data_IF_430669865233
#
_entry.id   IF_430669865233
#
_cell.length_a   1.000
_cell.length_b   1.000
_cell.length_c   1.000
_cell.angle_alpha   90.00
_cell.angle_beta   90.00
_cell.angle_gamma   90.00
#
_symmetry.space_group_name_H-M   'P 1'
#
loop_
_entity.id
_entity.type
_entity.pdbx_description
1 polymer ?
#
# COMPACT_ATOMS: atom_id res chain seq x y z
N UNK A 1 17.81 -16.68 12.85
CA UNK A 1 17.36 -17.11 14.62
C UNK A 1 16.77 -15.73 14.62
N UNK A 2 15.25 -15.41 15.18
CA UNK A 2 14.94 -14.33 14.98
C UNK A 2 15.50 -13.48 16.31
N UNK A 3 16.15 -12.12 16.17
CA UNK A 3 16.72 -11.45 17.49
C UNK A 3 15.55 -11.06 18.39
N UNK A 4 16.48 -11.07 19.49
CA UNK A 4 15.72 -10.66 20.79
C UNK A 4 15.30 -9.24 21.15
N UNK A 5 16.71 -8.91 20.30
CA UNK A 5 16.41 -7.18 20.07
C UNK A 5 17.22 -6.58 19.11
N UNK A 6 16.51 -5.45 18.94
CA UNK A 6 17.79 -4.71 18.08
C UNK A 6 17.95 -3.55 18.25
N UNK A 7 19.22 -2.85 18.61
CA UNK A 7 19.80 -1.83 19.25
C UNK A 7 18.99 -2.13 20.43
N UNK A 8 17.91 -1.12 20.66
CA UNK A 8 16.85 -0.19 21.83
C UNK A 8 15.67 -1.01 22.07
N UNK A 9 15.31 -1.67 20.73
CA UNK A 9 14.12 -2.19 20.30
C UNK A 9 13.85 -3.77 20.56
N UNK A 10 12.95 -3.90 21.73
CA UNK A 10 13.10 -5.25 22.29
C UNK A 10 11.65 -6.01 21.26
N UNK A 11 12.29 -7.26 20.69
CA UNK A 11 11.40 -7.96 19.83
C UNK A 11 10.33 -8.75 20.21
N UNK A 12 9.03 -8.29 20.19
CA UNK A 12 7.97 -8.70 20.68
C UNK A 12 6.71 -9.22 20.05
N UNK A 13 6.53 -9.65 18.73
CA UNK A 13 5.90 -10.25 17.54
C UNK A 13 6.65 -10.49 16.50
N UNK A 14 6.79 -11.27 15.65
CA UNK A 14 7.35 -11.63 14.38
C UNK A 14 6.20 -11.45 13.25
N UNK A 15 6.25 -10.47 12.39
CA UNK A 15 5.45 -10.36 11.54
C UNK A 15 5.70 -11.22 10.24
N UNK A 16 6.90 -11.20 9.92
CA UNK A 16 7.90 -11.65 8.10
C UNK A 16 9.10 -11.84 8.52
N UNK A 17 9.44 -13.17 8.53
CA UNK A 17 11.08 -13.53 8.28
C UNK A 17 11.70 -14.42 7.50
N UNK A 18 12.46 -14.14 6.51
CA UNK A 18 13.05 -14.74 5.29
C UNK A 18 14.64 -14.57 5.84
N UNK A 19 15.30 -15.51 4.83
CA UNK A 19 17.28 -15.15 4.90
C UNK A 19 17.55 -13.94 4.44
N UNK A 20 16.73 -12.77 4.22
CA UNK A 20 17.19 -11.62 4.08
C UNK A 20 17.06 -10.82 4.82
N UNK A 21 16.35 -11.02 5.73
CA UNK A 21 15.71 -10.36 6.89
C UNK A 21 14.35 -10.56 7.89
N UNK A 22 13.77 -9.44 7.59
CA UNK A 22 12.13 -9.32 8.96
C UNK A 22 11.59 -8.35 9.26
N UNK A 23 10.27 -8.19 9.32
CA UNK A 23 9.12 -7.11 9.80
C UNK A 23 9.27 -7.31 11.12
N UNK A 24 9.02 -6.53 12.24
CA UNK A 24 9.40 -7.15 13.70
C UNK A 24 8.20 -6.20 14.45
N UNK A 25 7.12 -6.67 15.27
CA UNK A 25 6.54 -5.88 16.28
C UNK A 25 7.68 -5.55 17.24
N UNK A 26 8.01 -4.36 17.56
CA UNK A 26 8.92 -3.98 18.68
C UNK A 26 8.58 -3.02 19.90
N UNK A 27 9.01 -2.81 21.09
CA UNK A 27 9.24 -2.00 22.23
C UNK A 27 10.09 -1.20 22.35
N UNK A 28 10.03 -0.42 21.65
CA UNK A 28 11.08 0.45 22.43
C UNK A 28 11.38 1.11 23.70
N UNK A 29 12.60 0.44 24.65
CA UNK A 29 12.63 0.55 25.82
C UNK A 29 12.67 1.75 26.02
N UNK A 30 13.39 3.14 25.33
CA UNK A 30 13.49 4.16 26.21
C UNK A 30 12.32 5.15 25.81
N UNK A 31 11.51 5.26 25.28
CA UNK A 31 10.07 6.00 25.22
C UNK A 31 8.84 4.96 25.42
N UNK A 32 9.04 3.69 25.94
CA UNK A 32 7.89 2.48 25.82
C UNK A 32 6.86 2.62 25.52
N UNK A 33 7.46 3.26 23.47
CA UNK A 33 6.23 3.23 22.62
C UNK A 33 6.23 1.64 22.00
N UNK A 34 5.82 1.12 21.05
CA UNK A 34 5.27 0.23 20.64
C UNK A 34 5.85 0.82 18.72
N UNK A 35 6.65 0.10 18.34
CA UNK A 35 7.04 0.59 16.85
C UNK A 35 6.93 -0.98 15.94
N UNK A 36 6.62 -0.92 14.69
CA UNK A 36 7.36 -1.90 13.84
C UNK A 36 8.75 -1.73 13.29
N UNK A 37 9.61 -2.66 13.22
CA UNK A 37 10.66 -2.45 12.57
C UNK A 37 11.12 -3.48 11.33
N UNK A 38 11.36 -2.90 10.17
CA UNK A 38 11.90 -3.69 8.99
C UNK A 38 13.43 -3.76 9.21
N UNK A 39 14.28 -4.96 9.11
CA UNK A 39 15.68 -5.77 9.02
C UNK A 39 16.01 -6.20 7.39
N UNK A 40 16.78 -5.53 7.17
CA UNK A 40 17.41 -6.05 6.10
C UNK A 40 18.93 -6.54 6.15
N UNK A 41 19.47 -7.85 6.07
CA UNK A 41 20.52 -8.64 6.61
C UNK A 41 21.48 -7.97 5.67
N UNK A 42 22.57 -7.90 5.69
CA UNK A 42 24.16 -7.56 5.70
C UNK A 42 24.39 -8.20 4.19
N UNK A 43 24.14 -9.21 3.89
CA UNK A 43 23.98 -10.30 2.71
C UNK A 43 22.75 -9.94 1.41
N UNK A 44 21.72 -9.03 1.96
CA UNK A 44 20.46 -8.66 1.33
C UNK A 44 20.80 -8.13 -0.04
N UNK A 45 20.37 -8.04 -1.19
CA UNK A 45 20.44 -7.46 -2.13
C UNK A 45 20.65 -5.90 -2.16
N UNK A 46 21.03 -5.45 -2.61
CA UNK A 46 21.36 -3.56 -2.68
C UNK A 46 20.34 -3.24 -3.06
N UNK A 47 19.34 -3.83 -4.05
CA UNK A 47 18.25 -3.30 -4.49
C UNK A 47 17.07 -3.49 -3.57
N UNK A 48 16.81 -4.11 -2.89
CA UNK A 48 16.05 -4.46 -1.54
C UNK A 48 16.45 -3.24 -0.33
N UNK A 49 17.90 -3.20 -0.38
CA UNK A 49 18.06 -2.53 0.52
C UNK A 49 17.73 -0.62 0.40
N UNK A 50 18.35 -0.60 -0.95
CA UNK A 50 17.34 0.49 -1.71
C UNK A 50 16.48 0.59 -1.24
N UNK A 51 15.53 -0.40 -1.56
CA UNK A 51 14.21 -0.21 -1.36
C UNK A 51 13.74 0.32 0.12
N UNK A 52 14.19 -0.25 1.41
CA UNK A 52 14.11 0.13 2.60
C UNK A 52 14.36 1.78 2.64
N UNK A 53 15.64 2.17 1.91
CA UNK A 53 16.19 3.08 2.12
C UNK A 53 14.73 4.43 1.47
N UNK A 54 14.66 3.79 0.54
CA UNK A 54 13.43 5.01 -0.12
C UNK A 54 12.34 4.37 -0.02
N UNK A 55 12.17 3.99 1.23
CA UNK A 55 10.66 3.68 1.79
C UNK A 55 10.55 4.46 3.06
N UNK A 56 11.75 4.80 3.88
CA UNK A 56 12.16 5.76 4.58
C UNK A 56 11.90 7.38 4.35
N UNK A 57 12.60 7.28 3.15
CA UNK A 57 13.01 9.02 2.36
C UNK A 57 11.69 9.69 2.59
N UNK A 58 10.76 8.21 1.83
CA UNK A 58 9.21 8.60 1.61
C UNK A 58 8.10 9.37 2.29
N UNK A 59 8.20 8.18 3.96
CA UNK A 59 7.44 8.44 4.53
C UNK A 59 7.58 9.49 5.94
N UNK A 60 9.30 9.94 6.03
CA UNK A 60 9.80 10.68 6.49
C UNK A 60 9.59 12.00 5.76
N UNK A 61 9.33 12.24 4.73
CA UNK A 61 8.67 13.49 4.04
C UNK A 61 7.49 13.67 4.20
N UNK A 62 6.44 12.71 3.52
CA UNK A 62 5.33 12.90 3.93
C UNK A 62 4.15 12.98 5.04
N UNK A 63 4.70 14.18 6.01
CA UNK A 63 3.89 14.37 7.05
C UNK A 63 2.22 14.19 7.59
N UNK A 64 1.55 13.34 7.10
CA UNK A 64 0.41 13.28 6.94
C UNK A 64 -0.66 12.26 8.01
N UNK A 65 -1.51 12.56 8.80
CA UNK A 65 -2.51 11.43 9.83
C UNK A 65 -2.56 10.45 8.80
N UNK A 66 -2.97 9.82 7.33
CA UNK A 66 -3.12 9.35 6.63
C UNK A 66 -1.84 8.41 5.92
N UNK A 67 -0.90 8.88 6.36
CA UNK A 67 0.26 8.77 6.08
C UNK A 67 0.93 7.54 7.40
N UNK A 68 1.64 6.66 6.85
CA UNK A 68 2.43 5.55 7.85
C UNK A 68 3.69 6.15 7.81
N UNK A 69 4.37 6.73 9.14
CA UNK A 69 5.49 7.72 9.61
C UNK A 69 6.31 6.63 10.11
N UNK A 70 7.82 6.91 9.14
CA UNK A 70 9.08 6.77 9.13
C UNK A 70 9.84 7.41 10.21
N UNK A 71 10.06 6.97 11.37
CA UNK A 71 10.91 7.55 12.37
C UNK A 71 12.70 7.70 12.60
N UNK A 72 12.73 6.67 11.80
CA UNK A 72 14.58 6.18 11.58
C UNK A 72 15.02 5.58 10.62
N UNK A 73 15.79 6.19 10.14
CA UNK A 73 16.56 4.83 8.80
C UNK A 73 18.13 4.26 9.50
N UNK A 74 18.64 3.29 9.74
CA UNK A 74 20.04 3.01 10.34
C UNK A 74 20.84 2.00 9.88
N UNK A 75 22.07 1.96 9.93
CA UNK A 75 23.08 0.45 9.54
C UNK A 75 23.42 -0.02 11.08
N UNK A 76 23.40 -0.81 11.51
CA UNK A 76 23.73 -1.76 12.84
C UNK A 76 25.22 -2.06 12.07
N UNK A 77 26.16 -2.53 13.23
CA UNK A 77 27.55 -2.86 13.16
C UNK A 77 27.67 -4.19 12.37
N UNK A 78 26.97 -5.00 12.20
CA UNK A 78 26.89 -6.04 11.14
C UNK A 78 26.55 -5.96 10.03
N UNK A 79 26.40 -4.39 9.79
CA UNK A 79 25.94 -4.78 8.18
C UNK A 79 24.20 -4.53 8.22
N UNK A 80 23.81 -5.29 8.39
CA UNK A 80 22.42 -4.61 8.37
C UNK A 80 21.68 -3.42 8.61
N UNK A 81 20.58 -3.39 7.41
CA UNK A 81 19.79 -1.74 7.24
C UNK A 81 18.39 -2.06 8.28
N UNK A 82 17.74 -1.17 8.82
CA UNK A 82 16.60 -0.91 9.76
C UNK A 82 15.88 -0.10 9.22
N UNK A 83 14.77 0.00 9.52
CA UNK A 83 13.81 1.25 9.43
C UNK A 83 12.73 1.03 10.30
N UNK A 84 12.30 2.05 10.91
CA UNK A 84 11.55 2.07 12.23
C UNK A 84 10.07 2.69 11.40
N UNK A 85 9.63 2.58 12.08
CA UNK A 85 7.95 3.04 11.41
C UNK A 85 6.87 2.95 12.91
N UNK A 86 6.31 3.92 12.68
CA UNK A 86 4.97 3.88 14.01
C UNK A 86 4.03 2.96 13.80
N UNK A 87 3.81 2.19 14.73
CA UNK A 87 2.87 0.73 14.87
C UNK A 87 1.40 1.09 14.72
N UNK A 88 0.88 0.61 13.85
CA UNK A 88 -0.43 0.55 13.80
C UNK A 88 -1.58 -0.22 14.65
N UNK A 89 -2.19 0.44 15.89
CA UNK A 89 -2.95 -0.10 16.70
C UNK A 89 -3.89 -1.68 16.38
N UNK A 90 -4.07 -1.75 15.20
CA UNK A 90 -5.50 -2.36 15.11
C UNK A 90 -4.95 -3.18 14.14
N UNK A 91 -4.06 -3.22 13.30
CA UNK A 91 -3.39 -4.28 12.16
C UNK A 91 -3.78 -3.47 10.66
N UNK A 92 -3.47 -4.40 9.66
CA UNK A 92 -3.92 -4.08 8.27
C UNK A 92 -5.32 -4.43 8.19
N UNK A 93 -5.81 -3.65 6.66
CA UNK A 93 -7.17 -3.96 6.65
C UNK A 93 -7.68 -5.33 6.24
N UNK A 94 -6.15 -6.10 5.75
CA UNK A 94 -6.52 -7.36 5.29
C UNK A 94 -6.84 -8.33 6.68
N UNK A 95 -6.73 -7.84 7.51
CA UNK A 95 -7.32 -8.38 8.82
C UNK A 95 -8.31 -8.68 9.00
N UNK A 96 -9.37 -7.31 8.68
CA UNK A 96 -10.24 -7.07 8.46
C UNK A 96 -11.52 -7.34 7.54
N UNK A 97 -10.62 -8.22 6.70
CA UNK A 97 -11.41 -8.91 5.17
C UNK A 97 -11.61 -9.91 5.20
N UNK A 98 -12.64 -10.87 5.67
CA UNK A 98 -12.99 -12.22 5.47
C UNK A 98 -13.25 -12.60 4.95
N UNK A 99 -13.36 -11.96 3.45
CA UNK A 99 -14.18 -12.69 2.48
C UNK A 99 -15.47 -12.52 1.93
N UNK A 100 -16.08 -11.43 2.97
CA UNK A 100 -17.57 -11.32 2.82
C UNK A 100 -16.99 -9.26 2.71
N UNK A 101 -18.72 -8.91 2.44
CA UNK A 101 -18.45 -7.49 1.99
C UNK A 101 -18.17 -6.57 3.49
N UNK A 102 -17.35 -5.91 3.51
CA UNK A 102 -16.57 -5.16 4.23
C UNK A 102 -17.87 -4.23 5.16
N UNK A 103 -17.74 -3.84 6.22
CA UNK A 103 -19.09 -3.20 7.24
C UNK A 103 -18.29 -1.84 6.23
N UNK A 104 -20.16 -0.86 6.09
CA UNK A 104 -19.87 0.09 5.54
C UNK A 104 -19.23 1.67 6.02
N UNK A 105 -19.17 1.85 7.52
CA UNK A 105 -18.61 2.67 8.25
C UNK A 105 -17.11 2.36 8.22
N UNK A 106 -16.75 0.97 8.31
CA UNK A 106 -15.20 0.47 8.12
C UNK A 106 -14.77 1.05 6.56
N UNK A 107 -15.70 0.71 5.59
CA UNK A 107 -15.28 1.03 4.10
C UNK A 107 -15.50 2.27 3.91
N UNK A 108 -15.90 3.07 4.63
CA UNK A 108 -15.72 5.07 4.54
C UNK A 108 -14.88 5.32 5.01
N UNK A 109 -14.49 5.25 5.78
CA UNK A 109 -13.21 4.95 6.96
C UNK A 109 -11.68 5.18 5.98
N UNK A 110 -11.61 3.38 5.27
CA UNK A 110 -10.44 3.17 4.64
C UNK A 110 -10.62 4.30 3.58
N UNK A 111 -11.72 4.69 2.72
CA UNK A 111 -11.34 5.08 1.24
C UNK A 111 -11.30 6.96 1.88
N UNK A 112 -11.62 7.36 2.48
CA UNK A 112 -10.99 8.41 3.10
C UNK A 112 -9.73 9.01 3.44
N UNK A 113 -9.31 7.37 4.53
CA UNK A 113 -8.14 7.69 4.65
C UNK A 113 -7.12 7.71 3.56
N UNK A 114 -7.30 6.24 2.87
CA UNK A 114 -6.72 6.42 1.34
C UNK A 114 -6.68 7.12 0.32
N UNK A 115 -7.66 7.79 0.83
CA UNK A 115 -7.74 9.31 -0.26
C UNK A 115 -6.63 10.23 0.00
N UNK A 116 -6.93 10.66 1.19
CA UNK A 116 -6.21 11.54 1.82
C UNK A 116 -4.88 11.50 1.57
N UNK A 117 -4.25 9.76 2.16
CA UNK A 117 -2.76 9.75 2.34
C UNK A 117 -1.92 9.37 1.28
N UNK A 118 -2.98 8.98 0.05
CA UNK A 118 -2.33 9.02 -1.20
C UNK A 118 -1.92 10.20 -1.65
N UNK A 119 -3.13 11.59 -1.80
CA UNK A 119 -3.39 12.88 -1.92
C UNK A 119 -2.12 13.79 -1.29
N UNK A 120 -2.37 13.26 -0.54
CA UNK A 120 -0.21 13.90 0.49
C UNK A 120 0.91 13.58 -0.14
N UNK A 121 0.63 11.87 -0.38
CA UNK A 121 1.81 11.28 -1.31
C UNK A 121 2.11 12.32 -2.42
N UNK A 122 0.74 12.29 -3.09
CA UNK A 122 0.76 12.62 -5.01
C UNK A 122 1.05 14.13 -4.96
N UNK A 123 1.08 14.86 -3.81
CA UNK A 123 1.56 15.95 -3.68
C UNK A 123 2.97 16.46 -3.61
N UNK A 124 3.09 15.57 -2.66
CA UNK A 124 5.20 15.79 -2.87
C UNK A 124 5.77 14.91 -4.19
N UNK A 125 4.98 14.38 -5.04
CA UNK A 125 5.33 14.02 -6.12
C UNK A 125 5.68 12.79 -6.48
N UNK A 126 5.39 11.84 -4.85
CA UNK A 126 5.19 10.20 -4.78
C UNK A 126 4.43 9.51 -5.52
N UNK A 127 4.22 8.29 -6.22
CA UNK A 127 3.09 7.46 -6.58
C UNK A 127 3.32 6.32 -6.02
N UNK A 128 2.68 5.87 -5.10
CA UNK A 128 2.24 4.59 -4.41
C UNK A 128 2.96 2.78 -5.34
N UNK A 129 2.10 2.66 -6.29
CA UNK A 129 2.14 1.42 -6.98
C UNK A 129 2.27 -0.16 -6.67
N UNK A 130 1.80 0.39 -4.76
CA UNK A 130 1.69 -1.22 -4.07
C UNK A 130 0.64 -0.79 -3.38
N UNK A 131 -0.06 -0.23 -3.50
CA UNK A 131 -1.36 -0.33 -2.33
C UNK A 131 -2.62 -1.69 -2.66
N UNK A 132 -2.46 -2.03 -1.49
CA UNK A 132 -3.25 -3.26 -1.47
C UNK A 132 -3.70 -3.03 0.27
N UNK A 133 -4.51 -4.29 0.69
CA UNK A 133 -5.40 -4.26 2.42
C UNK A 133 -3.96 -4.18 3.08
N UNK A 134 -2.54 -5.41 2.79
CA UNK A 134 -1.92 -5.04 3.61
C UNK A 134 -0.62 -3.87 3.98
N UNK A 135 -1.31 -3.02 2.88
CA UNK A 135 -0.26 -1.74 2.70
C UNK A 135 -1.69 -0.72 3.66
N UNK A 136 -2.58 -1.18 4.15
CA UNK A 136 -3.91 -0.04 4.58
C UNK A 136 -3.69 -0.28 6.13
N UNK A 137 -2.62 0.39 7.04
CA UNK A 137 -3.28 0.47 8.31
C UNK A 137 -4.34 1.06 8.80
N UNK A 138 -4.82 0.20 9.96
CA UNK A 138 -5.84 0.56 10.73
C UNK A 138 -5.52 1.23 12.39
N UNK A 139 -5.10 2.33 12.68
CA UNK A 139 -5.41 2.49 14.08
C UNK A 139 -6.38 2.66 14.96
N UNK A 140 -6.62 2.49 16.03
CA UNK A 140 -7.43 2.58 16.96
C UNK A 140 -7.11 3.78 17.93
N UNK A 141 -7.66 5.03 17.97
CA UNK A 141 -7.64 6.00 19.32
C UNK A 141 -8.66 6.20 19.84
N UNK A 142 -8.44 7.40 20.70
CA UNK A 142 -9.15 7.73 21.13
C UNK A 142 -10.32 8.14 20.45
N UNK A 143 -10.23 9.14 19.18
CA UNK A 143 -10.85 9.69 18.34
C UNK A 143 -11.58 8.93 17.44
N UNK A 144 -11.35 7.36 17.51
CA UNK A 144 -12.27 6.87 16.55
C UNK A 144 -11.11 6.27 15.96
N UNK A 145 -11.10 5.45 14.48
CA UNK A 145 -10.74 4.96 13.66
C UNK A 145 -9.62 5.84 12.76
N UNK A 146 -8.33 5.42 12.74
CA UNK A 146 -7.53 6.80 11.40
C UNK A 146 -7.12 5.44 10.71
N UNK A 147 -7.04 5.89 9.40
CA UNK A 147 -6.54 4.86 8.42
C UNK A 147 -4.76 5.13 7.80
N UNK A 148 -3.78 4.65 7.61
CA UNK A 148 -2.33 5.16 7.65
C UNK A 148 -2.01 4.44 6.19
N UNK A 149 -1.81 4.75 5.23
CA UNK A 149 -1.00 3.94 3.97
C UNK A 149 0.23 3.82 4.32
N UNK A 150 0.89 2.71 3.77
CA UNK A 150 2.02 2.13 4.22
C UNK A 150 2.70 1.29 3.41
N UNK A 151 4.26 0.83 3.21
CA UNK A 151 5.06 0.87 2.39
C UNK A 151 5.00 1.13 1.24
N UNK A 152 5.94 2.35 1.32
CA UNK A 152 6.48 2.94 -0.44
C UNK A 152 7.84 2.02 -0.76
N UNK A 153 7.75 1.26 -0.33
CA UNK A 153 9.15 0.45 -1.08
C UNK A 153 9.17 0.48 -2.33
N UNK A 154 7.80 0.29 -3.31
CA UNK A 154 7.96 0.30 -4.50
C UNK A 154 7.41 1.94 -5.01
N UNK A 155 7.41 2.75 -4.57
CA UNK A 155 7.08 3.86 -4.56
C UNK A 155 7.65 4.81 -5.79
N UNK A 156 7.01 5.56 -6.81
CA UNK A 156 8.62 6.12 -7.77
C UNK A 156 7.88 8.03 -7.84
N UNK A 157 9.08 8.07 -7.60
CA UNK A 157 9.38 9.90 -7.41
C UNK A 157 9.13 10.65 -8.80
N UNK A 158 8.18 11.35 -9.26
CA UNK A 158 8.19 11.86 -10.53
C UNK A 158 9.46 12.97 -10.67
N UNK A 159 10.04 13.30 -9.84
CA UNK A 159 11.17 14.42 -10.35
C UNK A 159 12.35 13.60 -10.57
N UNK A 160 12.47 12.63 -10.63
CA UNK A 160 13.81 11.55 -10.83
C UNK A 160 13.45 10.91 -12.57
N UNK A 161 14.45 11.42 -13.14
CA UNK A 161 14.13 11.33 -14.52
C UNK A 161 14.81 9.45 -14.40
N UNK A 162 15.69 9.16 -13.87
CA UNK A 162 16.86 7.88 -13.79
C UNK A 162 15.77 6.40 -12.43
N UNK A 163 14.36 6.23 -12.74
CA UNK A 163 13.62 5.29 -12.13
C UNK A 163 14.38 3.85 -12.48
N UNK A 164 15.22 3.27 -11.56
CA UNK A 164 15.75 1.86 -11.07
C UNK A 164 14.72 1.49 -10.71
N UNK A 165 13.90 0.48 -11.56
CA UNK A 165 13.38 -0.69 -10.44
C UNK A 165 14.08 -1.30 -9.10
N UNK A 166 13.55 -1.36 -8.27
CA UNK A 166 14.58 -1.86 -7.25
C UNK A 166 14.03 -3.55 -7.14
N UNK A 167 13.74 -3.81 -8.41
CA UNK A 167 13.67 -5.59 -8.53
C UNK A 167 14.20 -6.07 -9.72
N UNK A 168 15.45 -6.00 -9.53
CA UNK A 168 16.52 -6.93 -11.04
C UNK A 168 15.84 -8.40 -10.61
N UNK A 169 15.69 -9.32 -11.86
CA UNK A 169 16.02 -10.25 -12.52
C UNK A 169 16.47 -11.73 -11.38
N UNK A 170 15.76 -11.73 -10.81
CA UNK A 170 16.00 -13.14 -10.06
C UNK A 170 14.74 -13.71 -9.69
N UNK A 171 14.39 -14.89 -10.46
CA UNK A 171 13.17 -15.69 -10.87
C UNK A 171 12.35 -16.13 -9.55
N UNK A 172 12.84 -15.31 -8.31
CA UNK A 172 11.35 -15.51 -6.96
C UNK A 172 10.90 -14.34 -7.32
N UNK A 173 11.75 -13.03 -7.42
CA UNK A 173 11.01 -12.44 -7.35
C UNK A 173 9.73 -11.44 -8.61
N UNK A 174 8.98 -12.30 -8.47
CA UNK A 174 8.00 -11.98 -9.61
C UNK A 174 6.90 -10.74 -9.54
N UNK A 175 6.96 -10.23 -10.18
CA UNK A 175 6.24 -8.98 -10.24
C UNK A 175 6.63 -7.48 -9.62
N UNK A 176 6.79 -6.29 -9.96
CA UNK A 176 6.33 -5.04 -9.86
C UNK A 176 4.88 -4.85 -8.86
N UNK A 177 4.83 -5.63 -7.16
CA UNK A 177 3.83 -5.00 -6.76
C UNK A 177 2.90 -6.46 -6.38
N UNK A 178 1.99 -6.18 -5.92
CA UNK A 178 1.00 -7.55 -5.86
C UNK A 178 -0.16 -7.85 -6.47
N UNK A 179 -0.05 -8.80 -8.13
CA UNK A 179 -0.85 -8.43 -8.88
C UNK A 179 -1.99 -8.33 -9.15
N UNK A 180 -2.72 -8.60 -8.34
CA UNK A 180 -4.28 -8.48 -7.95
C UNK A 180 -4.77 -6.76 -8.06
N UNK A 181 -3.85 -5.97 -7.65
CA UNK A 181 -4.28 -4.32 -7.51
C UNK A 181 -3.26 -3.36 -8.10
N UNK A 182 -2.46 -4.38 -9.44
CA UNK A 182 -1.62 -3.74 -10.25
C UNK A 182 -2.53 -2.90 -11.44
N UNK A 183 -2.11 -1.71 -11.96
CA UNK A 183 -2.69 -1.27 -13.00
C UNK A 183 -2.11 -1.95 -14.23
N UNK A 184 -3.02 -1.50 -14.86
CA UNK A 184 -2.47 -2.21 -16.13
C UNK A 184 -1.41 -2.00 -17.19
N UNK A 185 -1.53 -0.10 -16.98
CA UNK A 185 0.13 0.10 -17.19
C UNK A 185 1.57 -0.12 -16.64
N UNK A 186 1.19 -0.61 -15.14
CA UNK A 186 2.05 -1.08 -14.40
C UNK A 186 2.77 -2.12 -14.66
N UNK A 187 1.77 -2.96 -15.71
CA UNK A 187 2.45 -4.04 -15.88
C UNK A 187 3.00 -4.31 -17.45
N UNK A 188 2.59 -2.88 -17.98
CA UNK A 188 2.65 -2.67 -19.45
C UNK A 188 4.19 -1.95 -20.05
N UNK A 189 3.99 -0.74 -19.07
CA UNK A 189 5.25 0.43 -18.78
C UNK A 189 5.36 0.70 -17.71
N UNK A 190 6.07 0.07 -16.67
CA UNK A 190 6.01 0.70 -15.20
C UNK A 190 6.97 1.90 -15.25
N UNK A 191 7.43 2.03 -16.02
CA UNK A 191 8.33 3.23 -16.11
C UNK A 191 7.55 4.46 -16.66
N UNK A 192 6.33 4.60 -17.20
CA UNK A 192 5.17 5.70 -17.51
C UNK A 192 4.45 6.17 -16.88
N UNK A 193 4.08 5.07 -15.57
CA UNK A 193 3.53 5.32 -14.40
C UNK A 193 3.26 6.33 -13.71
N UNK A 194 2.15 7.18 -13.76
CA UNK A 194 1.91 8.22 -12.93
C UNK A 194 0.68 7.75 -12.22
N UNK A 195 0.08 9.04 -11.21
CA UNK A 195 -0.59 8.88 -9.96
C UNK A 195 -1.91 8.40 -9.67
N UNK A 196 -2.69 8.07 -11.65
CA UNK A 196 -3.49 7.23 -11.55
C UNK A 196 -3.51 5.49 -11.55
N UNK A 197 -2.41 4.94 -11.38
CA UNK A 197 -2.38 3.78 -11.56
C UNK A 197 -2.86 3.79 -9.68
N UNK A 198 -2.66 4.26 -8.89
CA UNK A 198 -3.28 4.10 -7.62
C UNK A 198 -4.30 3.88 -7.68
N UNK A 199 -4.88 5.32 -8.32
CA UNK A 199 -6.63 5.13 -8.26
C UNK A 199 -7.16 3.89 -8.62
N UNK A 200 -6.22 3.09 -9.54
CA UNK A 200 -6.18 1.73 -10.39
C UNK A 200 -6.90 0.81 -8.91
N UNK A 201 -5.67 1.02 -7.96
CA UNK A 201 -5.51 -0.01 -6.73
C UNK A 201 -6.62 0.41 -5.81
N UNK A 202 -6.99 1.54 -5.95
CA UNK A 202 -8.43 1.93 -4.98
C UNK A 202 -9.99 1.72 -5.47
N UNK A 203 -9.79 1.44 -6.93
CA UNK A 203 -10.62 1.08 -7.43
C UNK A 203 -10.63 -0.63 -7.35
N UNK A 204 -9.72 -1.33 -7.33
CA UNK A 204 -9.54 -2.55 -6.82
C UNK A 204 -10.00 -2.77 -5.37
N UNK A 205 -9.56 -1.85 -4.67
CA UNK A 205 -9.44 -2.01 -3.18
C UNK A 205 -11.17 -1.77 -2.51
N UNK A 206 -11.96 -1.00 -3.19
CA UNK A 206 -13.19 -0.81 -3.54
C UNK A 206 -13.98 -1.78 -3.28
N UNK A 207 -13.85 -2.49 -4.97
CA UNK A 207 -14.44 -3.93 -5.12
C UNK A 207 -14.41 -4.91 -4.11
N UNK A 208 -13.28 -4.76 -3.41
CA UNK A 208 -12.84 -6.10 -2.98
C UNK A 208 -13.82 -5.96 -1.49
N UNK A 209 -13.59 -4.89 -1.09
CA UNK A 209 -14.08 -4.33 0.43
C UNK A 209 -15.94 -4.79 -0.12
N UNK A 210 -16.34 -4.21 -1.51
CA UNK A 210 -17.78 -4.62 -1.64
C UNK A 210 -18.51 -5.76 -1.56
N UNK A 211 -17.33 -6.56 -2.37
CA UNK A 211 -18.06 -7.94 -3.17
C UNK A 211 -16.73 -9.03 -2.20
N UNK A 212 -15.87 -9.03 -1.39
CA UNK A 212 -15.34 -9.67 -0.55
C UNK A 212 -14.55 -10.62 -1.40
N UNK A 213 -13.97 -10.25 -2.58
CA UNK A 213 -13.09 -11.10 -3.85
C UNK A 213 -12.43 -9.83 -4.63
N UNK A 214 -11.68 -10.35 -5.12
CA UNK A 214 -10.86 -8.96 -6.23
C UNK A 214 -11.50 -9.31 -7.49
N UNK A 215 -11.54 -7.64 -8.38
CA UNK A 215 -12.57 -7.66 -9.64
C UNK A 215 -11.97 -8.81 -10.50
N UNK A 216 -10.42 -9.41 -10.25
CA UNK A 216 -10.07 -10.25 -11.27
C UNK A 216 -8.95 -11.04 -9.87
N UNK A 217 -8.96 -12.26 -10.32
CA UNK A 217 -8.30 -13.29 -9.56
C UNK A 217 -6.95 -13.30 -10.23
N UNK A 218 -6.12 -13.08 -9.72
CA UNK A 218 -4.66 -13.38 -10.15
C UNK A 218 -4.02 -14.98 -10.39
N UNK A 219 -4.93 -15.71 -9.85
CA UNK A 219 -4.35 -17.52 -9.74
C UNK A 219 -5.47 -17.50 -10.87
N UNK A 220 -6.10 -16.97 -11.67
CA UNK A 220 -7.20 -17.59 -12.57
C UNK A 220 -6.88 -17.58 -14.02
N UNK A 221 -6.26 -18.59 -14.54
CA UNK A 221 -4.92 -18.53 -16.18
C UNK A 221 -6.03 -17.23 -17.30
N UNK A 222 -4.89 -16.69 -18.00
CA UNK A 222 -5.38 -15.40 -18.83
C UNK A 222 -5.38 -14.23 -17.82
N UNK A 223 -5.06 -14.09 -16.74
CA UNK A 223 -5.46 -13.02 -15.93
C UNK A 223 -5.08 -11.63 -15.99
N UNK A 224 -3.75 -11.43 -16.80
CA UNK A 224 -3.07 -10.61 -17.62
C UNK A 224 -4.13 -9.99 -18.70
N UNK A 225 -4.31 -11.04 -19.72
CA UNK A 225 -5.20 -10.42 -20.62
C UNK A 225 -6.55 -9.73 -20.05
N UNK A 226 -7.15 -10.33 -19.16
CA UNK A 226 -8.32 -9.82 -18.54
C UNK A 226 -7.90 -8.35 -18.14
N UNK A 227 -6.78 -8.38 -17.35
CA UNK A 227 -7.09 -7.16 -16.97
C UNK A 227 -6.47 -6.30 -17.75
N UNK A 228 -6.12 -6.12 -19.18
CA UNK A 228 -5.81 -5.77 -20.23
C UNK A 228 -6.77 -5.12 -21.08
N UNK A 229 -8.14 -5.95 -20.77
CA UNK A 229 -9.15 -6.11 -21.80
C UNK A 229 -10.27 -5.19 -21.08
N UNK A 230 -10.07 -5.56 -19.40
CA UNK A 230 -10.71 -4.14 -18.95
C UNK A 230 -11.88 -5.11 -17.99
N UNK A 231 -11.67 -6.14 -18.27
CA UNK A 231 -12.77 -7.46 -17.85
C UNK A 231 -12.64 -7.81 -16.63
N UNK A 232 -14.10 -7.20 -15.82
CA UNK A 232 -14.25 -7.59 -14.43
C UNK A 232 -15.03 -7.90 -14.21
N UNK A 233 -15.59 -8.32 -13.13
CA UNK A 233 -17.17 -8.89 -12.87
C UNK A 233 -18.14 -8.26 -12.05
N UNK A 234 -19.18 -7.83 -12.46
CA UNK A 234 -20.36 -7.30 -12.07
C UNK A 234 -20.99 -7.55 -11.32
N UNK A 235 -21.26 -7.68 -10.09
CA UNK A 235 -22.41 -8.24 -9.06
C UNK A 235 -23.55 -7.61 -9.25
N UNK A 236 -24.37 -8.53 -9.28
CA UNK A 236 -26.13 -8.31 -9.67
C UNK A 236 -26.03 -8.05 -8.16
N UNK A 237 -27.13 -6.75 -8.45
CA UNK A 237 -27.56 -5.83 -7.32
C UNK A 237 -26.19 -4.76 -6.58
N UNK A 238 -25.42 -4.46 -7.02
CA UNK A 238 -24.46 -3.17 -6.73
C UNK A 238 -24.92 -2.20 -7.01
N UNK A 239 -24.73 -1.42 -5.67
CA UNK A 239 -25.50 -0.07 -5.88
C UNK A 239 -24.79 1.03 -7.22
N UNK A 240 -26.05 1.75 -7.78
CA UNK A 240 -25.40 2.11 -9.25
C UNK A 240 -24.09 2.83 -8.68
N UNK A 241 -23.71 3.84 -7.50
CA UNK A 241 -23.19 4.64 -7.48
C UNK A 241 -21.38 4.02 -7.34
N UNK A 242 -21.62 2.92 -6.79
CA UNK A 242 -20.41 1.99 -6.77
C UNK A 242 -19.79 1.56 -8.37
N UNK A 243 -21.03 0.80 -9.04
CA UNK A 243 -20.54 0.87 -10.61
C UNK A 243 -20.15 1.56 -11.31
N UNK A 244 -20.89 3.23 -11.02
CA UNK A 244 -20.32 3.94 -11.78
C UNK A 244 -19.17 4.95 -11.33
N UNK A 245 -18.74 4.49 -10.42
CA UNK A 245 -17.36 4.70 -9.69
C UNK A 245 -16.38 3.91 -10.14
N UNK A 246 -16.19 2.31 -9.92
CA UNK A 246 -15.89 1.02 -10.51
C UNK A 246 -15.80 1.65 -11.62
N UNK A 247 -16.33 1.69 -12.81
CA UNK A 247 -15.77 2.11 -13.89
C UNK A 247 -15.04 2.61 -14.75
N UNK A 248 -15.10 4.06 -14.00
CA UNK A 248 -14.19 4.66 -14.38
C UNK A 248 -12.67 4.58 -13.48
N UNK A 249 -12.48 3.72 -12.27
CA UNK A 249 -11.59 3.74 -11.43
C UNK A 249 -10.74 2.68 -12.19
N UNK A 250 -11.31 1.39 -12.51
CA UNK A 250 -10.82 0.08 -13.54
C UNK A 250 -10.51 0.11 -14.93
N UNK A 251 -10.89 1.94 -15.49
CA UNK A 251 -10.18 1.80 -17.03
C UNK A 251 -9.03 1.23 -17.37
N UNK A 252 -9.22 0.62 -18.26
CA UNK A 252 -7.53 0.15 -19.10
C UNK A 252 -7.50 1.36 -18.97
N UNK A 253 -7.67 2.06 -20.19
CA UNK A 253 -6.88 3.76 -20.40
C UNK A 253 -7.21 4.77 -19.26
N UNK A 254 -5.87 4.77 -18.59
CA UNK A 254 -5.96 5.86 -17.58
C UNK A 254 -6.73 6.80 -17.75
N UNK A 255 -6.48 7.51 -18.65
CA UNK A 255 -6.54 8.86 -19.17
C UNK A 255 -8.55 9.00 -18.73
N UNK A 256 -9.34 7.70 -19.04
CA UNK A 256 -10.62 7.74 -18.34
C UNK A 256 -10.50 7.74 -16.86
N UNK A 257 -9.43 7.81 -16.58
CA UNK A 257 -9.43 7.75 -14.78
C UNK A 257 -9.82 8.65 -14.32
N UNK A 258 -10.38 9.58 -12.89
CA UNK A 258 -10.36 10.45 -12.16
C UNK A 258 -8.91 11.33 -12.19
N UNK A 259 -8.74 12.75 -12.17
CA UNK A 259 -7.55 13.14 -12.39
C UNK A 259 -6.63 13.06 -11.33
N UNK A 260 -7.34 12.56 -9.98
CA UNK A 260 -6.63 12.69 -8.59
C UNK A 260 -7.92 12.23 -7.66
N UNK A 261 -7.05 11.91 -7.04
CA UNK A 261 -7.59 11.37 -5.16
C UNK A 261 -8.70 12.27 -4.80
N UNK A 262 -8.81 13.95 -4.90
CA UNK A 262 -9.78 14.50 -4.89
C UNK A 262 -10.92 14.61 -5.89
N UNK A 263 -10.93 14.29 -6.59
CA UNK A 263 -11.46 13.90 -8.22
C UNK A 263 -12.76 12.73 -7.74
N UNK A 264 -11.83 11.88 -7.10
CA UNK A 264 -12.24 10.53 -6.12
C UNK A 264 -13.21 10.84 -4.90
N UNK A 265 -12.77 11.43 -4.17
CA UNK A 265 -13.69 12.23 -2.96
C UNK A 265 -15.01 12.88 -3.50
N UNK A 266 -14.65 13.48 -4.23
CA UNK A 266 -16.06 14.23 -4.73
C UNK A 266 -17.04 13.14 -5.25
N UNK A 267 -16.81 12.55 -6.06
CA UNK A 267 -17.73 11.80 -6.57
C UNK A 267 -18.07 11.00 -5.41
N UNK A 268 -17.56 10.33 -4.09
CA UNK A 268 -18.16 9.51 -2.91
C UNK A 268 -18.60 10.27 -2.36
N UNK A 269 -18.55 11.61 -1.98
CA UNK A 269 -19.45 12.81 -1.19
C UNK A 269 -20.84 12.52 -2.13
N UNK A 270 -20.71 13.32 -3.33
CA UNK A 270 -22.15 13.15 -4.16
C UNK A 270 -22.87 11.75 -4.29
N UNK A 271 -22.28 10.71 -4.10
CA UNK A 271 -22.94 9.73 -3.61
C UNK A 271 -23.61 9.68 -2.13
N UNK A 272 -23.31 10.38 -1.15
CA UNK A 272 -23.36 10.14 0.42
C UNK A 272 -22.87 8.96 1.15
N UNK A 273 -21.84 8.99 0.00
CA UNK A 273 -20.87 8.25 0.61
C UNK A 273 -19.49 8.73 1.88
N UNK A 274 -19.40 9.65 1.38
CA UNK A 274 -18.39 10.53 2.46
C UNK A 274 -18.91 11.37 2.61
N UNK A 275 -18.05 12.51 4.02
CA UNK A 275 -18.19 13.74 4.10
C UNK A 275 -17.45 14.44 3.79
#
# INVERSE_FOLDING_TARGET
MTPEHVERYLVKEVHEEDEDGGTYGVFDLDTGRRHVIKVRGPSCPPEIVEALRREFTIQSAVRHPNVAYASRCFTLPDGSEVLVLDHATAGALSDWMTGAPVATGLRRAVLAGVLDGLGAAHAEGYVHRDLKPENVLIASGRDGITVQVADFGMAKDLAETAWVPAIGLSAHFTFLGTPGYMAPEQMADPASVDRRADLYSVGCLLYEMLVGHLPADPDTPGYERRVARGEWIRPAGMAPWALDLLEVLLATDRSRRPADCAAVRASLVAAGELR
#
